data_IF_969233899428
#
_entry.id   IF_969233899428
#
_cell.length_a   1.000
_cell.length_b   1.000
_cell.length_c   1.000
_cell.angle_alpha   90.00
_cell.angle_beta   90.00
_cell.angle_gamma   90.00
#
_symmetry.space_group_name_H-M   'P 1'
#
loop_
_entity.id
_entity.type
_entity.pdbx_description
1 polymer ?
#
# COMPACT_ATOMS: atom_id res chain seq x y z
N UNK A 1 35.36 -4.54 -5.12
CA UNK A 1 35.13 -3.04 -4.80
C UNK A 1 34.29 -2.53 -3.78
N UNK A 2 34.33 -0.91 -3.35
CA UNK A 2 33.34 -0.40 -2.46
C UNK A 2 32.67 0.75 -2.99
N UNK A 3 31.18 -0.53 -2.65
CA UNK A 3 29.79 0.48 -3.74
C UNK A 3 29.39 1.17 -2.73
N UNK A 4 29.92 2.51 -2.17
CA UNK A 4 29.41 3.57 -1.70
C UNK A 4 28.29 4.44 -2.16
N UNK A 5 28.83 4.72 -3.35
CA UNK A 5 28.15 6.40 -4.43
C UNK A 5 26.40 5.82 -3.64
N UNK A 6 25.60 5.22 -3.44
CA UNK A 6 24.45 4.93 -3.34
C UNK A 6 24.24 5.62 -1.67
N UNK A 7 25.11 5.45 -1.03
CA UNK A 7 24.71 5.95 0.88
C UNK A 7 24.95 7.66 1.03
N UNK A 8 25.54 8.22 -0.45
CA UNK A 8 25.69 9.78 -0.48
C UNK A 8 24.45 10.12 0.02
N UNK A 9 24.49 11.72 0.93
CA UNK A 9 23.27 12.21 1.26
C UNK A 9 22.81 12.95 0.22
N UNK A 10 22.66 13.23 -0.86
CA UNK A 10 22.23 13.37 -2.05
C UNK A 10 20.97 12.33 -2.77
N UNK A 11 21.37 11.33 -2.54
CA UNK A 11 20.93 10.22 -3.29
C UNK A 11 19.77 9.76 -2.03
N UNK A 12 20.39 9.53 -0.51
CA UNK A 12 19.05 9.44 0.40
C UNK A 12 17.65 10.81 0.44
N UNK A 13 18.44 11.87 -0.21
CA UNK A 13 17.63 13.06 0.10
C UNK A 13 16.30 12.86 -1.38
N UNK A 14 16.99 12.01 -2.32
CA UNK A 14 16.19 12.04 -3.46
C UNK A 14 15.02 10.93 -3.36
N UNK A 15 15.60 9.83 -2.81
CA UNK A 15 15.05 8.67 -2.21
C UNK A 15 13.76 9.47 -1.02
N UNK A 16 13.57 9.73 -0.53
CA UNK A 16 12.88 10.07 0.86
C UNK A 16 12.03 10.93 -0.20
N UNK A 17 12.34 12.50 -0.61
CA UNK A 17 11.47 12.80 -1.62
C UNK A 17 10.64 12.22 -2.40
N UNK A 18 11.00 11.20 -3.17
CA UNK A 18 10.36 10.29 -3.47
C UNK A 18 9.29 9.35 -3.14
N UNK A 19 9.47 9.05 -1.81
CA UNK A 19 8.82 7.66 -1.35
C UNK A 19 7.74 8.85 -0.37
N UNK A 20 8.37 10.43 0.20
CA UNK A 20 7.71 10.77 1.18
C UNK A 20 7.98 10.65 2.12
N UNK A 21 9.30 9.99 2.32
CA UNK A 21 10.10 9.70 4.33
C UNK A 21 8.86 8.01 4.51
N UNK A 22 8.54 7.75 3.42
CA UNK A 22 8.41 6.12 4.01
C UNK A 22 8.98 5.06 2.92
N UNK A 23 8.61 3.67 3.56
CA UNK A 23 9.33 2.72 3.29
C UNK A 23 8.48 2.34 2.06
N UNK A 24 9.55 2.35 1.38
CA UNK A 24 8.77 1.69 -0.45
C UNK A 24 8.01 0.32 -0.20
N UNK A 25 8.47 -0.74 0.86
CA UNK A 25 7.60 -2.09 0.96
C UNK A 25 6.53 -1.84 1.77
N UNK A 26 6.57 -0.98 3.11
CA UNK A 26 5.52 -1.73 4.15
C UNK A 26 4.67 0.11 4.32
N UNK A 27 5.03 0.81 3.38
CA UNK A 27 4.92 2.65 3.30
C UNK A 27 4.41 2.93 5.00
N UNK A 28 5.40 2.57 6.24
CA UNK A 28 5.37 3.01 7.32
C UNK A 28 6.42 4.24 7.07
N UNK A 29 5.83 5.55 7.69
CA UNK A 29 7.06 6.69 7.80
C UNK A 29 7.97 5.92 9.02
N UNK A 30 9.11 6.29 8.70
CA UNK A 30 10.38 6.15 9.17
C UNK A 30 10.94 7.01 9.91
N UNK A 31 10.78 8.33 8.72
CA UNK A 31 11.67 9.94 8.98
C UNK A 31 11.67 10.50 10.34
N UNK A 32 10.53 10.29 11.20
CA UNK A 32 10.69 11.00 12.54
C UNK A 32 11.17 10.00 13.76
N UNK A 33 11.12 8.57 13.57
CA UNK A 33 11.61 6.88 14.46
C UNK A 33 12.49 6.24 13.76
N UNK A 34 13.35 6.42 12.51
CA UNK A 34 14.75 5.87 12.55
C UNK A 34 14.93 6.18 10.97
N UNK A 35 16.67 6.07 10.75
CA UNK A 35 17.14 6.21 10.09
C UNK A 35 16.71 5.97 8.56
N UNK A 36 16.56 6.30 7.74
CA UNK A 36 16.24 5.42 6.02
C UNK A 36 17.73 4.35 5.43
N UNK A 37 17.24 3.33 5.22
CA UNK A 37 18.19 2.68 4.31
C UNK A 37 17.91 2.63 2.87
N UNK A 38 18.78 2.68 2.15
CA UNK A 38 19.01 2.44 0.39
C UNK A 38 19.38 0.97 0.39
N UNK A 39 17.81 0.55 0.15
CA UNK A 39 17.95 -0.84 -0.13
C UNK A 39 18.00 -1.05 -1.35
N UNK A 40 18.90 -2.31 -1.96
CA UNK A 40 19.23 -2.70 -3.49
C UNK A 40 18.03 -3.64 -3.55
N UNK A 41 17.26 -3.66 -4.62
CA UNK A 41 16.11 -4.68 -4.62
C UNK A 41 16.63 -5.91 -5.12
N UNK A 42 17.68 -5.89 -5.87
CA UNK A 42 18.66 -6.87 -6.48
C UNK A 42 19.59 -6.93 -5.46
N UNK A 43 20.02 -7.99 -4.73
CA UNK A 43 21.10 -7.51 -3.96
C UNK A 43 22.51 -7.84 -4.48
N UNK A 44 23.12 -7.04 -4.02
CA UNK A 44 24.54 -6.19 -4.20
C UNK A 44 25.71 -7.32 -4.26
N UNK A 45 25.57 -8.27 -3.42
CA UNK A 45 26.82 -8.95 -2.86
C UNK A 45 26.76 -10.18 -3.29
N UNK A 46 25.32 -11.06 -2.15
CA UNK A 46 25.20 -12.30 -2.51
C UNK A 46 23.64 -12.51 -2.74
N UNK A 47 23.22 -13.44 -3.18
CA UNK A 47 21.87 -13.78 -3.33
C UNK A 47 21.57 -15.18 -3.06
N UNK A 48 20.22 -15.21 -1.89
CA UNK A 48 19.68 -16.13 -1.18
C UNK A 48 18.44 -16.47 -2.37
N UNK A 49 18.24 -17.99 -2.38
CA UNK A 49 17.43 -18.60 -3.33
C UNK A 49 15.76 -19.15 -2.82
N UNK A 50 14.99 -18.91 -3.22
CA UNK A 50 13.76 -19.79 -2.39
C UNK A 50 14.43 -20.96 -1.31
N UNK A 51 15.02 -21.75 -1.90
CA UNK A 51 15.50 -23.04 -1.63
C UNK A 51 16.60 -22.51 -0.21
N UNK A 52 17.07 -21.67 0.20
CA UNK A 52 18.08 -20.70 0.96
C UNK A 52 19.26 -21.04 0.35
N UNK A 53 19.27 -21.15 -0.67
CA UNK A 53 21.03 -21.50 -1.22
C UNK A 53 21.35 -20.23 -1.18
N UNK A 54 22.67 -19.78 -1.05
CA UNK A 54 23.64 -18.35 -1.00
C UNK A 54 24.64 -18.97 -2.41
N UNK A 55 23.92 -18.57 -3.36
CA UNK A 55 25.28 -17.58 -4.35
C UNK A 55 26.47 -16.93 -3.89
N UNK A 56 27.39 -16.70 -3.94
CA UNK A 56 28.14 -15.63 -3.46
C UNK A 56 28.27 -14.30 -4.86
N UNK A 57 27.96 -14.38 -5.86
CA UNK A 57 28.19 -13.05 -6.81
C UNK A 57 26.62 -13.13 -6.73
N UNK A 58 26.35 -11.11 -6.18
CA UNK A 58 25.08 -10.70 -6.46
C UNK A 58 24.91 -9.45 -7.77
N UNK A 59 24.13 -9.14 -7.65
CA UNK A 59 23.86 -8.10 -8.72
C UNK A 59 25.07 -6.48 -8.69
N UNK A 60 25.83 -6.89 -8.70
CA UNK A 60 26.94 -5.69 -8.15
C UNK A 60 27.10 -4.76 -9.41
N UNK A 61 26.65 -5.34 -10.60
CA UNK A 61 26.69 -4.30 -11.94
C UNK A 61 25.33 -3.28 -12.01
N UNK A 62 24.13 -3.64 -10.64
CA UNK A 62 23.40 -3.33 -10.74
C UNK A 62 23.56 -2.29 -9.28
N UNK A 63 24.61 -2.06 -8.69
CA UNK A 63 24.60 -1.66 -7.39
C UNK A 63 24.54 -0.35 -7.22
N UNK A 64 24.33 0.25 -8.41
CA UNK A 64 24.33 1.88 -8.03
C UNK A 64 23.50 2.37 -9.50
N UNK A 65 22.79 1.33 -10.12
CA UNK A 65 21.48 2.32 -10.97
C UNK A 65 20.51 2.31 -10.15
N UNK A 66 19.84 3.36 -10.42
CA UNK A 66 18.61 4.63 -9.84
C UNK A 66 17.58 3.25 -9.19
N UNK A 67 17.17 2.81 -10.82
CA UNK A 67 15.72 1.57 -10.69
C UNK A 67 16.09 0.29 -9.49
N UNK A 68 17.25 0.35 -9.29
CA UNK A 68 17.61 -0.67 -7.88
C UNK A 68 17.72 -0.37 -6.47
N UNK A 69 17.86 1.09 -6.43
CA UNK A 69 17.55 1.51 -4.93
C UNK A 69 16.43 2.17 -4.26
N UNK A 70 16.01 1.70 -3.15
CA UNK A 70 14.74 2.11 -2.82
C UNK A 70 14.90 2.82 -1.34
N UNK A 71 13.94 3.39 -0.81
CA UNK A 71 14.00 3.74 0.69
C UNK A 71 13.66 2.75 1.45
N UNK A 72 14.08 1.97 2.50
CA UNK A 72 13.58 1.09 3.48
C UNK A 72 13.77 1.18 4.94
N UNK A 73 12.46 0.71 5.46
CA UNK A 73 12.58 0.80 6.72
C UNK A 73 14.00 -0.43 7.14
N UNK A 74 14.08 -0.39 8.42
CA UNK A 74 15.13 -1.19 8.81
C UNK A 74 14.75 -2.79 9.08
N UNK A 75 13.60 -2.83 9.45
CA UNK A 75 12.73 -4.21 9.28
C UNK A 75 12.34 -4.86 8.02
N UNK A 76 12.41 -3.93 6.79
CA UNK A 76 11.81 -4.36 5.94
C UNK A 76 13.54 -4.60 5.19
N UNK A 77 14.59 -4.15 5.85
CA UNK A 77 15.77 -4.48 4.59
C UNK A 77 16.44 -5.64 5.56
N UNK A 78 16.76 -5.44 6.94
CA UNK A 78 17.97 -6.27 7.42
C UNK A 78 17.81 -7.59 7.71
N UNK A 79 16.61 -8.03 7.33
CA UNK A 79 16.48 -9.24 7.61
C UNK A 79 17.02 -10.10 9.28
N UNK A 80 15.26 -9.62 10.03
CA UNK A 80 15.30 -10.05 12.09
C UNK A 80 14.54 -10.54 12.30
N UNK A 81 14.46 -11.01 13.61
CA UNK A 81 13.74 -11.94 14.26
C UNK A 81 12.78 -11.22 14.85
N UNK A 82 11.32 -11.56 14.58
CA UNK A 82 10.49 -10.64 15.43
C UNK A 82 9.42 -12.10 16.08
N UNK A 83 9.29 -11.21 17.61
CA UNK A 83 8.60 -12.21 18.55
C UNK A 83 7.00 -11.41 18.27
N UNK A 84 6.33 -12.81 18.28
CA UNK A 84 4.75 -12.83 18.16
C UNK A 84 4.01 -13.76 19.33
N UNK A 85 3.78 -13.30 20.02
CA UNK A 85 3.88 -13.91 21.49
C UNK A 85 5.00 -14.72 22.73
N UNK A 86 4.58 -16.21 22.06
CA UNK A 86 5.95 -16.96 22.23
C UNK A 86 6.51 -17.95 21.35
N UNK A 87 6.08 -17.24 19.71
CA UNK A 87 6.78 -17.91 18.47
C UNK A 87 7.95 -16.87 18.12
N UNK A 88 8.73 -17.24 17.19
CA UNK A 88 9.73 -15.97 16.42
C UNK A 88 9.87 -16.37 14.98
N UNK A 89 9.72 -15.06 14.47
CA UNK A 89 9.06 -15.20 12.79
C UNK A 89 10.55 -14.07 12.13
N UNK A 90 11.28 -14.57 11.72
CA UNK A 90 12.48 -14.28 10.84
C UNK A 90 11.40 -13.52 9.35
N UNK A 91 11.53 -11.89 9.40
CA UNK A 91 11.39 -11.14 8.09
C UNK A 91 12.59 -10.62 7.91
N UNK A 92 12.43 -9.74 6.95
CA UNK A 92 13.14 -9.01 6.04
C UNK A 92 13.73 -9.60 5.05
N UNK A 93 13.48 -8.38 4.07
CA UNK A 93 14.40 -8.95 2.24
C UNK A 93 16.13 -9.74 2.79
N UNK A 94 16.78 -8.68 3.29
CA UNK A 94 18.25 -9.36 3.29
C UNK A 94 18.52 -9.27 2.25
N UNK A 95 19.28 -10.45 1.81
CA UNK A 95 20.17 -10.54 0.34
C UNK A 95 19.15 -11.88 -0.21
N UNK A 96 17.48 -11.85 0.03
CA UNK A 96 16.84 -13.31 -0.26
C UNK A 96 16.58 -12.28 -1.79
N UNK A 97 16.47 -12.82 -2.74
CA UNK A 97 15.83 -12.48 -4.00
C UNK A 97 15.51 -14.18 -4.97
N UNK A 98 14.41 -14.99 -4.67
CA UNK A 98 13.75 -15.61 -5.07
C UNK A 98 13.37 -15.27 -6.37
N UNK A 99 13.87 -16.06 -7.44
CA UNK A 99 13.49 -16.12 -8.79
C UNK A 99 12.86 -17.73 -8.98
N UNK A 100 11.63 -17.22 -10.29
CA UNK A 100 10.82 -18.51 -11.22
C UNK A 100 12.05 -19.52 -11.22
N UNK A 101 13.21 -19.47 -11.29
CA UNK A 101 14.13 -20.01 -12.08
C UNK A 101 14.91 -19.64 -11.09
N UNK A 102 15.88 -21.13 -10.46
CA UNK A 102 17.60 -21.28 -9.60
C UNK A 102 18.37 -19.92 -9.97
N UNK A 103 18.50 -19.99 -11.66
CA UNK A 103 19.67 -18.74 -12.53
C UNK A 103 19.42 -17.68 -11.79
N UNK A 104 20.05 -16.81 -11.57
CA UNK A 104 20.14 -15.40 -11.38
C UNK A 104 21.43 -14.90 -12.09
N UNK A 105 20.69 -13.57 -12.70
CA UNK A 105 22.09 -12.84 -13.88
C UNK A 105 22.71 -12.53 -13.19
N UNK A 106 24.20 -13.20 -13.85
CA UNK A 106 25.53 -12.77 -13.50
C UNK A 106 26.00 -11.23 -14.13
N UNK A 107 25.61 -10.93 -15.19
CA UNK A 107 24.84 -9.57 -16.31
C UNK A 107 23.94 -8.88 -16.42
N UNK A 108 24.44 -7.70 -16.90
CA UNK A 108 22.82 -7.04 -17.92
C UNK A 108 22.39 -7.58 -18.50
N UNK A 109 22.43 -8.98 -19.40
CA UNK A 109 22.24 -9.66 -20.49
C UNK A 109 20.95 -10.40 -20.07
N UNK A 110 21.59 -11.07 -18.63
CA UNK A 110 20.54 -11.95 -17.85
C UNK A 110 19.44 -11.62 -17.78
N UNK A 111 19.19 -10.10 -16.95
CA UNK A 111 17.76 -9.54 -16.37
C UNK A 111 16.80 -10.07 -17.11
N UNK A 112 16.71 -9.74 -18.57
CA UNK A 112 15.71 -9.68 -19.02
C UNK A 112 15.00 -11.64 -19.03
N UNK A 113 15.94 -12.44 -18.60
CA UNK A 113 15.37 -14.26 -18.49
C UNK A 113 14.96 -14.32 -17.28
N UNK A 114 15.17 -13.48 -16.31
CA UNK A 114 14.36 -13.93 -14.98
C UNK A 114 13.15 -13.32 -14.89
N UNK A 115 12.24 -13.87 -13.49
CA UNK A 115 11.33 -13.93 -13.24
C UNK A 115 11.05 -13.73 -11.60
N UNK A 116 11.40 -12.73 -11.03
CA UNK A 116 11.56 -12.24 -9.65
C UNK A 116 10.15 -12.75 -9.36
N UNK A 117 9.90 -13.72 -7.57
CA UNK A 117 9.12 -13.38 -6.87
C UNK A 117 9.00 -12.42 -5.98
N UNK A 118 9.87 -11.08 -5.96
CA UNK A 118 9.62 -10.33 -5.14
C UNK A 118 8.83 -9.41 -6.22
N UNK A 119 8.03 -8.65 -5.36
CA UNK A 119 7.32 -6.98 -6.24
C UNK A 119 8.28 -5.97 -6.19
N UNK A 120 8.44 -5.53 -6.48
CA UNK A 120 9.27 -4.31 -6.67
C UNK A 120 8.24 -2.97 -7.31
N UNK A 121 8.18 -2.22 -5.83
CA UNK A 121 6.98 -1.34 -6.21
C UNK A 121 7.86 0.20 -6.31
N UNK A 122 8.97 0.11 -7.05
CA UNK A 122 9.27 1.55 -8.55
C UNK A 122 9.01 1.01 -9.61
N UNK A 123 8.76 -0.15 -10.05
CA UNK A 123 8.62 -0.60 -11.24
C UNK A 123 7.82 -1.60 -12.03
N UNK A 124 7.09 -2.16 -10.62
CA UNK A 124 5.51 -2.59 -11.02
C UNK A 124 4.17 -2.14 -9.74
N UNK A 125 3.46 -2.38 -10.08
CA UNK A 125 1.72 -2.03 -9.37
C UNK A 125 1.60 -3.19 -8.37
N UNK A 126 2.01 -2.63 -6.74
CA UNK A 126 1.89 -3.60 -5.90
C UNK A 126 0.34 -4.14 -6.11
N UNK A 127 -0.80 -3.22 -6.07
CA UNK A 127 -1.99 -4.02 -6.23
C UNK A 127 -2.31 -4.91 -6.95
N UNK A 128 -1.92 -5.28 -8.35
CA UNK A 128 -1.87 -6.85 -9.48
C UNK A 128 -1.76 -7.56 -8.25
N UNK A 129 -1.00 -7.70 -7.21
CA UNK A 129 -0.59 -8.96 -6.33
C UNK A 129 -1.10 -8.90 -5.37
N UNK A 130 -1.37 -8.17 -4.83
CA UNK A 130 -1.92 -7.76 -3.19
C UNK A 130 -3.27 -7.22 -2.73
N UNK A 131 -4.18 -7.48 -2.59
CA UNK A 131 -5.22 -6.99 -1.88
C UNK A 131 -4.95 -6.95 -0.60
N UNK A 132 -6.29 -6.40 -0.04
CA UNK A 132 -6.59 -6.13 1.75
C UNK A 132 -7.39 -6.89 2.14
N UNK A 133 -7.20 -8.06 2.94
CA UNK A 133 -8.24 -8.12 4.34
C UNK A 133 -9.05 -7.56 5.12
N UNK A 134 -10.38 -6.67 4.45
CA UNK A 134 -10.65 -5.83 5.58
C UNK A 134 -11.80 -6.63 6.04
N UNK A 135 -11.82 -7.46 6.90
CA UNK A 135 -12.94 -8.21 7.94
C UNK A 135 -13.92 -7.50 8.37
N UNK A 136 -15.48 -7.42 7.72
CA UNK A 136 -16.23 -6.38 9.11
C UNK A 136 -16.43 -7.09 10.12
N UNK A 137 -15.88 -7.85 10.75
CA UNK A 137 -16.04 -8.39 11.97
C UNK A 137 -14.73 -8.19 12.58
N UNK A 138 -13.49 -7.91 12.19
CA UNK A 138 -12.45 -8.13 12.68
C UNK A 138 -11.55 -7.27 12.79
N UNK A 139 -11.81 -5.88 11.94
CA UNK A 139 -11.05 -5.04 11.80
C UNK A 139 -9.67 -5.15 12.04
N UNK A 140 -9.14 -5.85 11.03
CA UNK A 140 -8.15 -6.29 10.41
C UNK A 140 -7.51 -5.82 9.52
N UNK A 141 -6.77 -5.01 9.14
CA UNK A 141 -5.87 -4.42 7.94
C UNK A 141 -4.22 -5.36 7.25
N UNK A 142 -4.95 -6.52 6.76
CA UNK A 142 -3.90 -7.22 6.38
C UNK A 142 -3.77 -7.59 4.68
N UNK A 143 -2.64 -8.11 4.17
CA UNK A 143 -1.99 -7.77 2.97
C UNK A 143 -2.64 -9.22 2.45
N UNK A 144 -3.84 -9.52 1.46
CA UNK A 144 -4.00 -10.80 0.94
C UNK A 144 -3.47 -11.13 -0.50
N UNK A 145 -2.12 -11.97 -0.52
CA UNK A 145 -1.21 -12.27 -1.99
C UNK A 145 -2.66 -12.98 -3.01
N UNK A 146 -3.33 -11.70 -3.43
CA UNK A 146 -4.30 -12.00 -4.73
C UNK A 146 -4.65 -11.35 -5.63
N UNK A 147 -4.52 -11.93 -6.73
CA UNK A 147 -3.76 -11.22 -8.23
C UNK A 147 -5.58 -10.15 -8.51
N UNK A 148 -5.55 -9.31 -9.76
CA UNK A 148 -6.60 -8.84 -10.06
C UNK A 148 -8.18 -9.79 -9.98
N UNK A 149 -7.79 -10.93 -10.26
CA UNK A 149 -9.29 -11.62 -10.39
C UNK A 149 -9.55 -12.53 -9.12
N UNK A 150 -8.68 -12.22 -8.23
CA UNK A 150 -9.03 -12.80 -6.73
C UNK A 150 -8.65 -14.12 -6.32
N UNK A 151 -7.80 -14.31 -7.39
CA UNK A 151 -7.01 -15.77 -6.72
C UNK A 151 -5.91 -15.85 -6.46
N UNK A 152 -5.06 -16.72 -5.67
CA UNK A 152 -3.96 -16.67 -5.30
C UNK A 152 -2.45 -16.26 -5.61
N UNK A 153 -1.79 -15.09 -5.43
CA UNK A 153 -0.64 -15.03 -6.64
C UNK A 153 0.43 -15.34 -5.75
N UNK A 154 1.36 -16.19 -6.46
CA UNK A 154 2.97 -16.42 -5.26
C UNK A 154 3.89 -15.46 -5.89
N UNK A 155 3.81 -14.40 -6.01
CA UNK A 155 4.35 -13.26 -5.91
C UNK A 155 4.34 -12.52 -5.12
N UNK A 156 2.92 -11.75 -4.95
CA UNK A 156 2.08 -11.62 -3.46
C UNK A 156 2.63 -12.41 -2.83
N UNK A 157 2.37 -13.61 -1.95
CA UNK A 157 2.36 -14.18 -1.13
C UNK A 157 3.93 -14.12 -1.00
N UNK A 158 4.90 -14.51 -1.36
CA UNK A 158 6.40 -14.23 -1.38
C UNK A 158 6.98 -13.18 -0.75
N UNK A 159 6.27 -11.93 -1.68
CA UNK A 159 6.59 -10.44 -0.97
C UNK A 159 6.00 -10.17 0.42
N UNK A 160 5.20 -10.71 1.11
CA UNK A 160 4.51 -11.05 2.27
C UNK A 160 5.33 -11.42 3.54
N UNK A 161 6.05 -12.46 2.69
CA UNK A 161 6.56 -12.98 3.61
C UNK A 161 8.24 -13.02 3.79
N UNK A 162 8.62 -12.36 3.02
CA UNK A 162 10.02 -12.08 2.89
C UNK A 162 9.95 -10.65 3.46
N UNK A 163 9.19 -9.61 2.60
CA UNK A 163 9.70 -8.09 3.49
C UNK A 163 8.83 -8.17 5.24
N UNK A 164 8.45 -9.54 5.73
CA UNK A 164 6.68 -9.10 6.55
C UNK A 164 6.04 -8.11 6.63
N UNK A 165 5.27 -7.85 5.08
CA UNK A 165 3.87 -6.99 5.05
C UNK A 165 3.10 -7.05 6.11
N UNK A 166 3.07 -8.47 6.75
CA UNK A 166 1.60 -8.41 7.81
C UNK A 166 2.55 -8.96 8.73
N UNK A 167 3.70 -8.63 9.33
CA UNK A 167 3.84 -8.65 11.05
C UNK A 167 2.92 -7.55 11.98
N UNK A 168 3.11 -8.43 12.87
CA UNK A 168 1.76 -7.37 13.85
C UNK A 168 2.17 -6.05 14.23
N UNK A 169 3.06 -5.34 14.50
CA UNK A 169 3.35 -4.43 14.49
C UNK A 169 2.72 -3.29 13.11
N UNK A 170 2.99 -3.98 11.67
CA UNK A 170 2.18 -3.16 10.92
C UNK A 170 0.75 -3.69 10.44
N UNK A 171 -0.09 -4.75 11.05
CA UNK A 171 -1.00 -4.91 10.40
C UNK A 171 -1.83 -4.08 11.96
N UNK A 172 -1.36 -3.92 12.79
CA UNK A 172 -1.56 -2.80 13.85
C UNK A 172 -1.73 -1.42 13.81
N UNK A 173 -0.34 -0.97 13.06
CA UNK A 173 -1.06 0.88 12.55
C UNK A 173 -1.63 0.46 11.53
N UNK A 174 -1.77 -0.38 10.26
CA UNK A 174 -2.87 -0.38 9.60
C UNK A 174 -4.10 -0.34 10.13
N UNK A 175 -4.47 -1.16 10.86
CA UNK A 175 -5.81 -1.42 11.40
C UNK A 175 -6.05 -0.01 12.12
N UNK A 176 -5.25 0.48 13.01
CA UNK A 176 -5.77 1.85 13.31
C UNK A 176 -5.97 3.32 12.75
N UNK A 177 -5.14 3.24 11.37
CA UNK A 177 -5.17 3.86 10.52
C UNK A 177 -6.79 4.01 9.64
N UNK A 178 -7.05 2.93 9.53
CA UNK A 178 -8.33 2.08 8.86
C UNK A 178 -9.49 2.48 9.73
N UNK A 179 -9.07 2.24 10.91
CA UNK A 179 -10.46 2.77 11.91
C UNK A 179 -10.55 4.29 12.13
N UNK A 180 -9.53 5.17 12.20
CA UNK A 180 -9.65 6.81 11.74
C UNK A 180 -10.34 6.82 10.73
N UNK A 181 -9.56 6.36 9.45
CA UNK A 181 -9.95 6.51 7.92
C UNK A 181 -11.64 6.43 7.86
N UNK A 182 -12.35 5.37 8.47
CA UNK A 182 -13.65 5.15 8.71
C UNK A 182 -14.82 6.03 9.15
N UNK A 183 -14.34 6.36 10.56
CA UNK A 183 -14.60 6.98 11.32
C UNK A 183 -14.75 8.95 10.78
N UNK A 184 -14.09 8.72 9.47
CA UNK A 184 -13.81 10.09 9.14
C UNK A 184 -15.17 9.92 7.26
N UNK A 185 -14.99 8.90 7.14
CA UNK A 185 -16.19 8.61 6.39
C UNK A 185 -17.20 8.19 6.82
N UNK A 186 -17.55 7.76 7.62
CA UNK A 186 -19.10 7.85 8.47
C UNK A 186 -19.32 9.62 9.10
N UNK A 187 -18.35 10.08 8.88
CA UNK A 187 -18.76 11.45 9.10
C UNK A 187 -19.28 12.23 7.91
N UNK A 188 -18.97 12.11 6.67
CA UNK A 188 -19.32 12.43 5.02
C UNK A 188 -20.26 11.56 5.13
N UNK A 189 -20.76 10.52 5.78
CA UNK A 189 -22.39 9.92 5.19
C UNK A 189 -23.31 10.77 6.31
N UNK A 190 -22.67 10.73 7.54
CA UNK A 190 -23.79 11.68 8.25
C UNK A 190 -24.07 13.19 7.57
N UNK A 191 -23.36 13.81 7.76
CA UNK A 191 -23.36 14.88 7.01
C UNK A 191 -24.34 14.97 5.60
N UNK A 192 -23.71 14.18 4.58
CA UNK A 192 -25.02 13.80 3.74
C UNK A 192 -26.42 13.72 4.33
N UNK A 193 -26.44 12.76 5.08
CA UNK A 193 -28.08 12.79 5.43
C UNK A 193 -28.44 14.12 5.94
N UNK A 194 -27.56 14.83 6.61
CA UNK A 194 -28.09 16.02 7.26
C UNK A 194 -28.26 16.86 5.95
N UNK A 195 -27.77 16.84 5.21
CA UNK A 195 -27.61 17.64 4.37
C UNK A 195 -29.33 17.69 3.48
N UNK A 196 -29.50 16.14 3.43
CA UNK A 196 -30.56 15.94 2.84
C UNK A 196 -31.86 16.10 3.36
N UNK A 197 -31.96 16.84 4.34
CA UNK A 197 -33.28 17.33 5.32
C UNK A 197 -33.59 18.35 4.80
N UNK A 198 -32.51 18.92 4.64
CA UNK A 198 -32.74 20.69 3.84
C UNK A 198 -33.10 20.96 2.39
N UNK A 199 -33.25 19.97 2.01
CA UNK A 199 -33.43 19.51 0.15
C UNK A 199 -34.80 20.67 0.00
N UNK A 200 -35.84 21.28 0.95
CA UNK A 200 -36.61 21.97 0.60
C UNK A 200 -36.31 23.59 0.74
N UNK A 201 -34.92 23.32 1.30
CA UNK A 201 -34.22 25.05 1.42
C UNK A 201 -33.10 24.81 0.61
N UNK A 202 -32.76 26.00 -0.61
CA UNK A 202 -31.75 25.82 -1.18
C UNK A 202 -30.80 26.32 -0.62
N UNK A 203 -30.77 27.30 0.03
CA UNK A 203 -29.52 27.97 0.84
C UNK A 203 -28.96 26.96 1.72
N UNK A 204 -29.61 26.89 2.55
CA UNK A 204 -29.47 25.79 3.56
C UNK A 204 -28.98 24.12 3.41
N UNK A 205 -29.28 23.53 2.13
CA UNK A 205 -28.82 22.51 1.14
C UNK A 205 -27.38 22.87 1.00
N UNK A 206 -27.17 24.12 -0.05
CA UNK A 206 -26.06 24.36 -1.04
C UNK A 206 -25.10 24.76 0.53
N UNK A 207 -24.89 24.70 1.34
CA UNK A 207 -24.04 25.47 3.06
C UNK A 207 -23.85 24.09 3.01
N UNK A 208 -24.89 23.03 3.42
CA UNK A 208 -24.44 21.65 4.08
C UNK A 208 -23.70 21.10 2.86
N UNK A 209 -23.73 20.91 1.56
CA UNK A 209 -23.18 20.80 0.50
C UNK A 209 -21.60 21.21 0.25
N UNK A 210 -21.42 22.40 0.49
CA UNK A 210 -20.71 23.21 0.99
C UNK A 210 -19.53 22.48 1.89
N UNK A 211 -19.80 22.29 2.98
CA UNK A 211 -19.47 22.22 4.43
C UNK A 211 -18.67 20.56 4.20
N UNK A 212 -19.61 19.87 3.50
CA UNK A 212 -19.17 18.50 3.33
C UNK A 212 -18.45 18.28 2.04
N UNK A 213 -18.28 19.07 0.71
CA UNK A 213 -16.88 18.85 0.01
C UNK A 213 -15.58 19.38 0.59
N UNK A 214 -15.69 20.07 1.33
CA UNK A 214 -14.32 20.68 2.24
C UNK A 214 -14.06 19.23 3.25
N UNK A 215 -15.11 18.56 4.10
CA UNK A 215 -14.44 17.22 4.67
C UNK A 215 -14.17 15.93 4.02
N UNK A 216 -14.71 16.44 2.65
CA UNK A 216 -14.00 15.14 1.57
C UNK A 216 -12.69 15.90 1.13
N UNK A 217 -12.41 16.60 1.01
CA UNK A 217 -11.23 17.20 0.77
C UNK A 217 -10.23 16.72 1.86
N UNK A 218 -10.41 17.38 2.74
CA UNK A 218 -9.50 16.77 4.14
C UNK A 218 -9.41 15.35 4.18
N UNK A 219 -10.26 14.38 4.28
CA UNK A 219 -10.30 13.17 3.61
C UNK A 219 -9.07 12.85 2.25
N UNK A 220 -9.04 13.51 1.41
CA UNK A 220 -8.26 12.69 0.60
C UNK A 220 -6.99 13.32 0.77
N UNK A 221 -6.77 14.96 1.08
CA UNK A 221 -5.97 14.99 1.95
C UNK A 221 -5.15 14.26 2.71
N UNK A 222 -5.65 13.68 3.68
CA UNK A 222 -4.97 13.25 5.14
C UNK A 222 -5.00 11.46 4.68
N UNK A 223 -5.78 11.06 4.57
CA UNK A 223 -5.58 9.22 3.84
C UNK A 223 -5.33 9.24 2.60
N UNK A 224 -5.97 9.70 1.64
CA UNK A 224 -5.77 9.40 0.14
C UNK A 224 -4.94 9.72 -0.59
N UNK A 225 -4.27 10.72 -0.14
CA UNK A 225 -3.23 11.39 -0.85
C UNK A 225 -1.73 10.45 -0.60
N UNK A 226 -1.07 10.20 -2.06
CA UNK A 226 0.13 9.18 -1.50
C UNK A 226 1.28 9.32 -1.03
N UNK A 227 1.39 10.49 -0.15
CA UNK A 227 2.61 11.21 0.45
C UNK A 227 2.10 10.09 1.95
N UNK A 228 0.81 10.14 2.41
CA UNK A 228 0.38 9.48 3.56
C UNK A 228 0.80 8.53 4.14
N UNK A 229 1.16 7.57 5.29
CA UNK A 229 1.51 5.97 5.34
C UNK A 229 0.09 5.32 5.14
N UNK A 230 0.78 4.02 4.34
CA UNK A 230 -0.99 2.76 3.91
C UNK A 230 -2.18 3.59 3.25
N UNK A 231 -1.56 4.76 2.57
CA UNK A 231 -2.43 5.31 1.61
C UNK A 231 -3.50 3.95 0.40
N UNK A 232 -2.29 3.19 0.16
CA UNK A 232 -3.08 1.77 -0.25
C UNK A 232 -3.95 0.97 -0.30
N UNK A 233 -4.26 0.63 1.32
CA UNK A 233 -4.93 -0.13 1.76
C UNK A 233 -6.34 1.50 2.08
N UNK A 234 -6.06 2.45 2.24
CA UNK A 234 -7.24 3.87 2.59
C UNK A 234 -8.13 4.01 1.23
N UNK A 235 -7.12 4.02 0.13
CA UNK A 235 -7.92 4.09 -1.25
C UNK A 235 -8.55 2.36 -1.60
N UNK A 236 -8.10 1.35 -1.38
CA UNK A 236 -8.97 -0.07 -1.42
C UNK A 236 -10.09 0.33 -0.45
N UNK A 237 -10.19 0.62 0.90
CA UNK A 237 -11.46 0.78 1.38
C UNK A 237 -12.23 2.06 1.14
N UNK A 238 -11.75 3.17 0.27
CA UNK A 238 -12.27 4.28 -0.33
C UNK A 238 -13.42 3.93 -1.27
N UNK A 239 -12.94 2.90 -2.36
CA UNK A 239 -13.40 2.41 -3.65
C UNK A 239 -14.62 1.64 -2.89
N UNK A 240 -14.14 0.71 -2.22
CA UNK A 240 -15.78 -0.33 -1.56
C UNK A 240 -16.37 0.69 -1.14
N UNK A 241 -16.31 1.48 -0.23
CA UNK A 241 -16.82 2.49 0.42
C UNK A 241 -17.83 3.68 -0.77
N UNK A 242 -16.87 4.16 -1.82
CA UNK A 242 -17.82 4.56 -2.98
C UNK A 242 -18.41 3.64 -3.78
N UNK A 243 -18.62 2.48 -4.05
CA UNK A 243 -19.17 1.92 -4.53
C UNK A 243 -20.23 1.57 -3.88
N UNK A 244 -20.62 1.32 -2.55
CA UNK A 244 -21.97 1.43 -1.70
C UNK A 244 -22.34 2.28 -1.58
N UNK A 245 -21.98 3.33 -1.91
CA UNK A 245 -22.71 4.94 -1.72
C UNK A 245 -23.25 5.20 -3.02
N UNK A 246 -22.67 4.75 -4.39
CA UNK A 246 -23.20 4.98 -5.50
C UNK A 246 -24.58 4.27 -5.61
N UNK A 247 -24.10 2.62 -5.09
CA UNK A 247 -25.37 2.20 -4.99
C UNK A 247 -26.85 2.09 -4.34
N UNK A 248 -26.29 3.02 -3.08
CA UNK A 248 -27.52 3.54 -2.17
C UNK A 248 -28.30 4.94 -2.89
N UNK A 249 -27.29 5.46 -3.67
CA UNK A 249 -27.80 6.58 -4.56
C UNK A 249 -28.74 6.40 -5.14
N UNK A 250 -28.58 4.98 -6.18
CA UNK A 250 -28.92 4.88 -7.52
C UNK A 250 -30.35 4.06 -6.84
N UNK A 251 -30.56 3.47 -5.87
CA UNK A 251 -31.76 3.17 -5.59
C UNK A 251 -32.88 4.09 -4.94
N UNK A 252 -32.04 4.75 -4.54
CA UNK A 252 -32.74 6.00 -4.11
C UNK A 252 -33.33 7.15 -4.99
N UNK A 253 -32.81 7.29 -5.54
CA UNK A 253 -33.49 7.82 -6.91
C UNK A 253 -34.14 6.83 -7.35
N UNK A 254 -34.20 5.71 -7.65
CA UNK A 254 -35.44 4.25 -8.34
C UNK A 254 -36.46 4.39 -7.48
N UNK A 255 -36.61 4.89 -6.27
CA UNK A 255 -37.87 4.53 -5.42
C UNK A 255 -38.25 5.80 -5.22
N UNK A 256 -38.05 6.91 -6.26
CA UNK A 256 -38.75 8.14 -6.42
C UNK A 256 -39.98 8.35 -7.24
N UNK A 257 -41.60 8.26 -6.30
CA UNK A 257 -42.30 8.23 -7.31
C UNK A 257 -42.62 9.39 -8.66
N UNK A 258 -42.95 8.47 -9.48
CA UNK A 258 -43.21 9.48 -11.42
C UNK A 258 -44.20 10.94 -10.69
N UNK A 259 -44.16 11.29 -10.98
CA UNK A 259 -45.41 12.90 -10.72
C UNK A 259 -46.53 12.26 -11.32
N UNK A 260 -47.04 11.95 -10.77
CA UNK A 260 -48.66 11.38 -11.59
C UNK A 260 -49.44 12.96 -12.04
N UNK A 261 -49.25 12.70 -13.17
CA UNK A 261 -49.94 13.39 -14.56
C UNK A 261 -51.27 13.82 -13.59
N UNK A 262 -51.82 15.07 -13.41
CA UNK A 262 -53.29 15.42 -13.24
C UNK A 262 -53.59 15.38 -14.45
N UNK A 263 -54.39 14.46 -15.34
CA UNK A 263 -55.97 15.28 -16.18
C UNK A 263 -56.27 16.27 -15.81
N UNK A 264 -56.00 17.42 -16.62
CA UNK A 264 -56.43 18.72 -16.42
C UNK A 264 -58.28 18.08 -16.91
N UNK A 265 -59.17 18.46 -15.68
CA UNK A 265 -60.42 18.42 -15.62
C UNK A 265 -61.34 19.54 -17.10
#
# INVERSE_FOLDING_TARGET
MTFNVYKRDQVKEALNRLFAGKCAYCESAYEATQPMEVEHFRPKGEVFTASGIMLPTGYWFRASTWENLLPSCTDCNRGRWHKVGKQRYFYGKHSKFPLASPDHAVDETGIANEIPLLIDPSSEDPSTHLGFVIAPKKEVAAFAPVNAAGVEDPKGRTSIDIYGLNRPGLVKARTSRLSCFEFALRSIERGRLDAEKHKGDLTRYNEALARLRLELREVIKLYLHWKNPYAAMCRSAFHVWKERLEKQLDQAAADQPVPSMAEPA
#
